data_IF_707616669389
#
_entry.id   IF_707616669389
#
_cell.length_a   1.000
_cell.length_b   1.000
_cell.length_c   1.000
_cell.angle_alpha   90.00
_cell.angle_beta   90.00
_cell.angle_gamma   90.00
#
_symmetry.space_group_name_H-M   'P 1'
#
loop_
_entity.id
_entity.type
_entity.pdbx_description
1 polymer ?
#
# COMPACT_ATOMS: atom_id res chain seq x y z
N UNK A 1 -28.18 12.34 8.42
CA UNK A 1 -26.50 11.70 8.17
C UNK A 1 -25.94 12.41 9.67
N UNK A 2 -24.60 11.68 9.64
CA UNK A 2 -23.76 12.50 10.84
C UNK A 2 -23.22 13.41 10.23
N UNK A 3 -23.02 14.42 11.05
CA UNK A 3 -22.35 15.73 11.06
C UNK A 3 -21.03 15.63 10.81
N UNK A 4 -20.06 16.22 10.20
CA UNK A 4 -18.76 16.48 10.24
C UNK A 4 -18.30 16.92 10.93
N UNK A 5 -16.82 17.31 11.82
CA UNK A 5 -16.86 18.09 12.65
C UNK A 5 -16.47 19.61 12.16
N UNK A 6 -15.66 20.64 12.79
CA UNK A 6 -15.65 21.82 12.32
C UNK A 6 -14.66 22.05 11.24
N UNK A 7 -13.46 21.72 11.85
CA UNK A 7 -12.20 21.23 11.08
C UNK A 7 -12.12 21.20 9.76
N UNK A 8 -12.86 20.06 9.46
CA UNK A 8 -13.10 18.81 8.23
C UNK A 8 -14.12 19.76 7.46
N UNK A 9 -14.94 20.42 7.83
CA UNK A 9 -15.97 21.28 7.13
C UNK A 9 -15.08 22.41 6.68
N UNK A 10 -14.52 23.35 7.40
CA UNK A 10 -13.76 24.47 6.94
C UNK A 10 -12.44 23.74 5.92
N UNK A 11 -11.77 22.96 6.15
CA UNK A 11 -11.36 22.47 5.34
C UNK A 11 -11.80 22.06 3.74
N UNK A 12 -12.99 21.11 3.57
CA UNK A 12 -14.28 20.99 2.55
C UNK A 12 -14.20 21.96 1.23
N UNK A 13 -14.05 23.47 2.60
CA UNK A 13 -14.43 24.79 1.41
C UNK A 13 -13.41 25.10 0.67
N UNK A 14 -12.17 24.58 1.07
CA UNK A 14 -11.19 24.78 0.37
C UNK A 14 -10.90 23.98 -1.23
N UNK A 15 -11.55 22.80 -1.04
CA UNK A 15 -11.87 21.96 -2.17
C UNK A 15 -13.10 22.03 -3.20
N UNK A 16 -12.92 22.26 -3.82
CA UNK A 16 -14.33 21.85 -5.20
C UNK A 16 -14.47 20.66 -5.41
N UNK A 17 -15.46 19.65 -4.76
CA UNK A 17 -15.62 17.88 -4.83
C UNK A 17 -15.99 17.62 -6.47
N UNK A 18 -16.40 18.67 -7.29
CA UNK A 18 -16.65 18.96 -8.63
C UNK A 18 -15.91 19.13 -9.64
N UNK A 19 -14.76 20.06 -9.22
CA UNK A 19 -13.31 20.11 -9.95
C UNK A 19 -12.43 19.07 -10.29
N UNK A 20 -11.99 18.87 -11.13
CA UNK A 20 -10.58 18.09 -11.23
C UNK A 20 -9.39 18.82 -11.47
N UNK A 21 -8.42 18.83 -10.76
CA UNK A 21 -7.26 19.36 -10.23
C UNK A 21 -6.17 18.25 -11.03
N UNK A 22 -4.85 19.68 -11.46
CA UNK A 22 -3.59 18.58 -11.96
C UNK A 22 -3.13 17.72 -10.94
N UNK A 23 -2.32 17.01 -10.86
CA UNK A 23 -1.82 16.43 -9.94
C UNK A 23 -1.11 17.04 -8.63
N UNK A 24 -0.17 18.14 -9.01
CA UNK A 24 0.60 18.54 -7.85
C UNK A 24 -0.34 20.16 -7.12
N UNK A 25 -1.61 20.43 -7.81
CA UNK A 25 -2.21 21.06 -7.36
C UNK A 25 -3.35 20.61 -6.05
N UNK A 26 -3.50 19.54 -6.82
CA UNK A 26 -4.30 18.18 -5.39
C UNK A 26 -3.32 18.15 -4.28
N UNK A 27 -2.00 17.69 -4.52
CA UNK A 27 -1.18 17.25 -3.71
C UNK A 27 -0.97 19.00 -2.53
N UNK A 28 -1.20 19.62 -3.03
CA UNK A 28 -0.69 21.03 -2.74
C UNK A 28 -1.86 21.39 -1.61
N UNK A 29 -3.35 20.98 -2.43
CA UNK A 29 -4.46 21.19 -1.76
C UNK A 29 -4.46 20.09 -0.45
N UNK A 30 -3.97 18.96 -0.53
CA UNK A 30 -4.25 18.29 0.49
C UNK A 30 -3.32 18.38 1.72
N UNK A 31 -2.51 19.03 1.21
CA UNK A 31 -1.01 19.24 2.46
C UNK A 31 -2.06 20.72 2.93
N UNK A 32 -2.76 21.65 2.50
CA UNK A 32 -3.22 22.58 3.21
C UNK A 32 -4.61 22.53 4.10
N UNK A 33 -5.16 20.93 3.36
CA UNK A 33 -6.25 20.60 4.11
C UNK A 33 -6.00 19.72 5.34
N UNK A 34 -4.77 19.22 5.98
CA UNK A 34 -4.19 18.61 7.05
C UNK A 34 -4.11 19.16 7.60
N UNK A 35 -5.22 18.86 8.99
CA UNK A 35 -5.12 19.61 10.13
C UNK A 35 -5.32 18.97 11.31
N UNK A 36 -4.66 17.38 10.96
CA UNK A 36 -4.44 16.92 12.63
C UNK A 36 -3.14 17.82 13.09
N UNK A 37 -2.87 16.78 14.81
CA UNK A 37 -2.02 17.26 15.30
C UNK A 37 -0.80 15.91 15.17
N UNK A 38 -1.08 15.13 14.25
CA UNK A 38 0.03 13.96 14.35
C UNK A 38 0.56 14.10 12.31
N UNK A 39 1.24 13.59 12.33
CA UNK A 39 1.97 13.78 10.36
C UNK A 39 1.12 12.50 9.56
N UNK A 40 -0.03 13.47 9.04
CA UNK A 40 -0.73 12.45 8.78
C UNK A 40 -0.41 11.91 7.44
N UNK A 41 -1.12 10.74 7.13
CA UNK A 41 -0.49 10.08 6.33
C UNK A 41 -1.53 10.88 4.67
N UNK A 42 -0.82 10.39 3.21
CA UNK A 42 -1.56 10.82 2.23
C UNK A 42 -1.67 9.66 1.51
N UNK A 43 -3.23 9.54 0.68
CA UNK A 43 -3.29 8.51 0.38
C UNK A 43 -3.94 8.85 -0.99
N UNK A 44 -4.18 7.43 -1.49
CA UNK A 44 -4.56 7.79 -3.05
C UNK A 44 -5.95 6.82 -3.01
N UNK A 45 -7.20 6.75 -3.46
CA UNK A 45 -8.20 6.03 -4.08
C UNK A 45 -8.32 6.11 -5.71
N UNK A 46 -7.81 5.01 -6.24
CA UNK A 46 -8.26 5.09 -7.82
C UNK A 46 -9.35 3.86 -8.02
N UNK A 47 -10.31 4.25 -8.36
CA UNK A 47 -11.03 3.67 -9.33
C UNK A 47 -10.85 2.86 -11.11
N UNK A 48 -11.18 2.00 -11.12
CA UNK A 48 -10.47 1.22 -12.11
C UNK A 48 -11.90 0.99 -13.06
N UNK A 49 -11.43 1.18 -14.28
CA UNK A 49 -13.04 0.01 -15.42
C UNK A 49 -12.70 -1.49 -15.37
N UNK A 50 -12.35 -2.11 -14.21
CA UNK A 50 -12.39 -3.82 -14.23
C UNK A 50 -14.01 -3.77 -13.13
N UNK A 51 -14.34 -5.65 -13.24
CA UNK A 51 -15.24 -5.99 -12.55
C UNK A 51 -14.55 -6.60 -11.34
N UNK A 52 -14.79 -5.97 -10.53
CA UNK A 52 -14.32 -7.49 -9.13
C UNK A 52 -14.16 -8.88 -8.77
N UNK A 53 -15.64 -8.89 -9.59
CA UNK A 53 -16.22 -10.68 -9.32
C UNK A 53 -15.71 -11.43 -10.10
N UNK A 54 -14.87 -10.98 -11.53
CA UNK A 54 -14.19 -11.84 -12.16
C UNK A 54 -12.55 -11.86 -12.17
N UNK A 55 -12.32 -13.07 -12.04
CA UNK A 55 -10.94 -13.52 -11.47
C UNK A 55 -9.90 -12.84 -12.22
N UNK A 56 -10.05 -12.90 -13.45
CA UNK A 56 -9.45 -12.14 -14.78
C UNK A 56 -8.85 -11.18 -15.19
N UNK A 57 -10.49 -9.92 -13.95
CA UNK A 57 -10.23 -8.92 -14.10
C UNK A 57 -9.58 -8.56 -12.26
N UNK A 58 -9.19 -9.62 -12.00
CA UNK A 58 -8.53 -9.01 -10.20
C UNK A 58 -7.03 -8.32 -10.49
N UNK A 59 -7.14 -7.03 -10.28
CA UNK A 59 -5.64 -6.40 -10.34
C UNK A 59 -5.30 -6.45 -8.85
N UNK A 60 -4.25 -6.85 -8.37
CA UNK A 60 -3.04 -7.12 -7.69
C UNK A 60 -1.57 -6.85 -8.38
N UNK A 61 -1.08 -6.37 -6.97
CA UNK A 61 0.93 -6.29 -7.17
C UNK A 61 1.36 -5.39 -6.35
N UNK A 62 2.89 -4.78 -6.62
CA UNK A 62 3.53 -4.83 -6.19
C UNK A 62 4.29 -3.63 -6.11
N UNK A 63 4.20 -1.81 -5.85
CA UNK A 63 5.02 -1.50 -6.65
C UNK A 63 6.08 -0.88 -5.46
N UNK A 64 7.40 -0.20 -5.89
CA UNK A 64 8.70 0.04 -4.79
C UNK A 64 8.51 1.88 -5.19
N UNK A 65 8.12 2.63 -4.05
CA UNK A 65 7.74 4.01 -4.15
C UNK A 65 9.10 4.55 -4.07
N UNK A 66 9.60 5.72 -4.91
CA UNK A 66 10.54 6.27 -5.36
C UNK A 66 11.45 6.79 -3.69
N UNK A 67 10.04 6.98 -3.19
CA UNK A 67 10.67 8.16 -1.84
C UNK A 67 9.98 7.33 -0.73
N UNK A 68 9.81 6.35 -0.65
CA UNK A 68 9.20 5.24 0.35
C UNK A 68 7.84 5.95 0.79
N UNK A 69 7.03 5.51 1.97
CA UNK A 69 5.92 5.75 2.64
C UNK A 69 6.18 6.92 3.69
N UNK A 70 7.25 6.72 4.36
CA UNK A 70 7.74 7.81 5.19
C UNK A 70 7.52 6.32 6.47
N UNK A 71 7.33 5.53 6.54
CA UNK A 71 7.00 4.41 7.94
C UNK A 71 8.36 3.34 7.93
N UNK A 72 8.69 3.23 8.67
CA UNK A 72 9.86 2.25 8.81
C UNK A 72 8.70 1.23 9.39
N UNK A 73 8.73 0.12 8.31
CA UNK A 73 7.93 -0.85 8.80
C UNK A 73 9.05 -1.91 9.44
N UNK A 74 8.32 -2.91 10.30
CA UNK A 74 8.70 -4.46 10.97
C UNK A 74 9.02 -5.51 9.91
N UNK A 75 10.03 -5.97 9.79
CA UNK A 75 9.63 -7.07 8.66
C UNK A 75 10.07 -8.44 9.82
N UNK A 76 9.47 -9.30 9.61
CA UNK A 76 9.66 -10.51 10.08
C UNK A 76 9.74 -11.54 8.64
N UNK A 77 10.91 -12.62 8.47
CA UNK A 77 10.99 -13.70 8.10
C UNK A 77 11.53 -14.80 8.31
N UNK A 78 10.40 -15.78 8.30
CA UNK A 78 10.63 -17.18 7.93
C UNK A 78 11.50 -17.70 7.11
N UNK A 79 12.41 -18.60 7.57
CA UNK A 79 13.68 -19.17 7.23
C UNK A 79 14.41 -19.96 8.32
N UNK A 80 14.60 -20.90 7.02
CA UNK A 80 15.98 -22.00 7.74
C UNK A 80 16.91 -22.04 7.68
N UNK A 81 18.12 -22.27 8.77
CA UNK A 81 19.47 -22.42 7.81
C UNK A 81 20.24 -21.24 7.79
N UNK A 82 20.46 -21.43 6.81
CA UNK A 82 21.94 -20.13 6.27
C UNK A 82 21.25 -19.02 6.14
N UNK A 83 19.48 -19.11 5.31
CA UNK A 83 18.78 -18.03 5.04
C UNK A 83 18.39 -16.93 6.54
N UNK A 84 18.69 -17.50 8.14
CA UNK A 84 18.29 -16.86 8.85
C UNK A 84 19.62 -16.05 9.06
N UNK A 85 20.67 -16.29 8.39
CA UNK A 85 21.39 -15.35 8.33
C UNK A 85 21.71 -14.37 7.01
N UNK A 86 21.08 -14.70 6.31
CA UNK A 86 21.18 -13.61 5.24
C UNK A 86 19.44 -12.57 5.17
N UNK A 87 18.90 -13.14 6.29
CA UNK A 87 17.81 -12.27 6.67
C UNK A 87 18.23 -11.16 7.52
N UNK A 88 18.76 -11.60 8.84
CA UNK A 88 19.71 -10.87 9.76
C UNK A 88 20.51 -9.89 9.16
N UNK A 89 21.60 -10.44 8.11
CA UNK A 89 22.59 -9.48 7.52
C UNK A 89 21.54 -8.48 6.59
N UNK A 90 20.32 -8.67 6.00
CA UNK A 90 19.53 -7.68 5.48
C UNK A 90 18.29 -6.70 6.19
N UNK A 91 19.04 -7.00 7.54
CA UNK A 91 18.25 -6.09 8.43
C UNK A 91 16.75 -6.24 9.09
N UNK A 92 16.00 -7.73 8.57
CA UNK A 92 15.15 -7.93 9.01
C UNK A 92 15.10 -7.81 10.65
N UNK A 93 13.99 -6.80 10.96
CA UNK A 93 13.81 -6.97 12.44
C UNK A 93 12.94 -8.22 13.41
N UNK A 94 12.87 -9.29 12.66
CA UNK A 94 12.22 -10.60 13.31
C UNK A 94 12.93 -11.51 12.73
N UNK A 95 13.24 -12.96 12.86
CA UNK A 95 13.99 -13.74 11.82
C UNK A 95 13.55 -14.76 12.85
N UNK A 96 13.02 -16.12 12.31
CA UNK A 96 12.74 -17.26 13.01
C UNK A 96 12.38 -18.62 12.15
N UNK A 97 12.35 -19.22 12.64
CA UNK A 97 11.37 -20.58 12.16
C UNK A 97 10.13 -20.99 12.86
N UNK A 98 9.94 -21.97 13.38
CA UNK A 98 8.64 -22.80 14.44
C UNK A 98 8.87 -22.19 15.47
N UNK A 99 9.74 -21.30 16.17
CA UNK A 99 9.62 -20.59 17.75
C UNK A 99 8.57 -19.68 17.10
N UNK A 100 9.01 -18.77 16.02
CA UNK A 100 8.22 -17.29 15.66
C UNK A 100 6.50 -17.61 15.35
N UNK A 101 6.29 -18.99 14.83
CA UNK A 101 5.37 -20.01 14.97
C UNK A 101 4.49 -19.82 15.76
N UNK A 102 5.10 -20.43 17.09
CA UNK A 102 4.19 -20.77 18.07
C UNK A 102 3.80 -19.02 18.63
N UNK A 103 5.00 -18.25 18.95
CA UNK A 103 4.63 -17.14 19.32
C UNK A 103 3.73 -15.93 18.46
N UNK A 104 3.12 -16.76 17.35
CA UNK A 104 1.98 -15.63 16.67
C UNK A 104 0.66 -16.72 16.53
N UNK A 105 1.20 -17.92 17.35
CA UNK A 105 -0.17 -18.77 17.80
C UNK A 105 -0.81 -18.18 18.89
N UNK A 106 0.16 -18.04 20.09
CA UNK A 106 0.26 -17.19 21.13
C UNK A 106 -0.24 -15.74 21.37
N UNK A 107 -0.44 -15.08 20.07
CA UNK A 107 -0.94 -13.54 19.81
C UNK A 107 -0.07 -12.54 19.87
N UNK A 108 1.34 -12.97 19.54
CA UNK A 108 2.34 -11.62 19.39
C UNK A 108 2.03 -11.14 17.79
N UNK A 109 1.99 -9.89 17.39
CA UNK A 109 1.95 -9.49 16.19
C UNK A 109 2.91 -7.65 15.87
N UNK A 110 4.18 -8.10 16.77
CA UNK A 110 4.68 -6.82 16.77
C UNK A 110 5.46 -6.56 15.18
N UNK A 111 5.06 -6.75 14.13
CA UNK A 111 5.24 -6.56 12.68
C UNK A 111 4.00 -6.33 12.01
N UNK A 112 4.75 -5.47 11.16
CA UNK A 112 4.13 -5.23 10.14
C UNK A 112 3.92 -5.98 8.75
N UNK A 113 5.16 -6.53 8.25
CA UNK A 113 5.53 -7.60 6.79
C UNK A 113 5.93 -8.71 7.39
N UNK A 114 5.26 -9.86 6.55
CA UNK A 114 5.60 -10.93 7.16
C UNK A 114 6.58 -11.51 5.41
N UNK A 115 7.57 -11.82 5.37
CA UNK A 115 8.44 -12.94 4.44
C UNK A 115 8.41 -14.33 4.75
N UNK A 116 8.38 -15.02 4.02
CA UNK A 116 8.70 -16.37 4.29
C UNK A 116 9.53 -16.53 3.20
N UNK A 117 10.54 -17.99 2.97
CA UNK A 117 10.66 -18.58 2.32
C UNK A 117 10.06 -19.78 1.64
N UNK A 118 9.95 -20.36 0.01
CA UNK A 118 8.66 -21.35 0.13
C UNK A 118 8.94 -22.67 0.59
N UNK A 119 9.88 -23.00 1.78
CA UNK A 119 9.78 -24.44 2.02
C UNK A 119 9.56 -23.67 3.02
N UNK A 120 8.95 -22.69 4.05
CA UNK A 120 8.44 -22.48 5.46
C UNK A 120 7.01 -22.54 5.22
N UNK A 121 6.52 -21.93 3.71
CA UNK A 121 5.24 -22.18 3.35
C UNK A 121 4.56 -22.91 3.90
N UNK A 122 4.84 -24.14 3.80
CA UNK A 122 3.73 -25.07 4.54
C UNK A 122 3.58 -25.15 6.10
N UNK A 123 4.44 -24.56 6.79
CA UNK A 123 4.20 -24.35 8.59
C UNK A 123 3.18 -23.24 8.44
N UNK A 124 3.84 -21.96 7.76
CA UNK A 124 3.00 -20.82 7.98
C UNK A 124 1.58 -21.04 7.44
N UNK A 125 1.20 -21.60 6.63
CA UNK A 125 -0.14 -22.00 6.02
C UNK A 125 -0.97 -22.43 7.52
N UNK A 126 -0.38 -23.37 8.09
CA UNK A 126 -1.39 -23.55 9.31
C UNK A 126 -1.53 -22.15 10.22
N UNK A 127 -1.03 -20.71 10.09
CA UNK A 127 -1.10 -19.74 10.62
C UNK A 127 -2.18 -18.73 9.37
N UNK A 128 -2.47 -19.27 8.25
CA UNK A 128 -3.35 -19.24 7.22
C UNK A 128 -4.30 -18.30 7.77
N UNK A 129 -5.59 -18.86 8.53
CA UNK A 129 -6.34 -17.98 9.12
C UNK A 129 -6.31 -16.92 10.08
N UNK A 130 -4.97 -16.87 10.76
CA UNK A 130 -4.79 -15.92 11.93
C UNK A 130 -4.25 -14.55 11.01
N UNK A 131 -3.35 -14.93 10.38
CA UNK A 131 -2.59 -14.00 9.22
C UNK A 131 -3.42 -13.31 8.31
N UNK A 132 -3.75 -14.26 7.75
CA UNK A 132 -4.84 -13.79 6.31
C UNK A 132 -5.99 -13.12 7.23
N UNK A 133 -6.39 -12.99 8.62
CA UNK A 133 -7.37 -11.95 8.56
C UNK A 133 -6.70 -10.87 8.88
N UNK A 134 -5.32 -10.65 9.39
CA UNK A 134 -4.62 -9.32 9.68
C UNK A 134 -4.30 -8.74 8.06
N UNK A 135 -4.12 -9.60 6.94
CA UNK A 135 -3.52 -8.96 5.89
C UNK A 135 -2.19 -9.21 5.86
N UNK A 136 -2.20 -10.11 7.03
CA UNK A 136 -0.51 -9.97 7.20
C UNK A 136 0.14 -11.50 6.50
N UNK A 137 -0.24 -12.28 6.01
CA UNK A 137 -0.22 -13.44 5.22
C UNK A 137 1.06 -13.60 3.88
N UNK A 138 2.05 -13.69 3.96
CA UNK A 138 3.26 -14.09 2.57
C UNK A 138 2.05 -14.49 1.76
N UNK A 139 2.94 -14.13 0.10
CA UNK A 139 1.78 -14.30 -1.27
C UNK A 139 3.28 -14.02 -2.38
N UNK A 140 2.80 -14.89 -2.95
CA UNK A 140 3.90 -15.31 -4.27
C UNK A 140 3.66 -13.91 -4.84
N UNK A 141 2.44 -13.25 -5.24
CA UNK A 141 2.11 -12.00 -5.97
C UNK A 141 2.38 -10.81 -5.35
N UNK A 142 2.51 -11.08 -4.15
CA UNK A 142 3.14 -9.84 -3.23
C UNK A 142 4.97 -9.84 -3.56
N UNK A 143 5.45 -10.52 -3.95
CA UNK A 143 7.12 -10.98 -3.77
C UNK A 143 7.29 -10.82 -2.29
N UNK A 144 6.79 -11.72 -1.26
CA UNK A 144 6.87 -11.89 0.18
C UNK A 144 7.17 -13.29 0.13
N UNK A 145 6.80 -14.23 -1.19
CA UNK A 145 7.35 -15.34 -0.67
C UNK A 145 8.40 -15.58 -1.86
N UNK A 146 9.78 -15.76 -1.45
CA UNK A 146 10.70 -15.83 -2.29
C UNK A 146 12.32 -16.54 -1.53
N UNK A 147 12.81 -16.89 -2.14
CA UNK A 147 14.44 -17.17 -1.88
C UNK A 147 15.59 -16.26 -1.95
N UNK A 148 15.18 -15.55 -2.35
CA UNK A 148 16.31 -13.94 -2.18
C UNK A 148 15.63 -13.18 -1.01
N UNK A 149 15.68 -13.52 -0.16
CA UNK A 149 14.71 -12.85 1.66
C UNK A 149 15.65 -11.62 1.21
N UNK A 150 17.27 -11.24 1.08
CA UNK A 150 18.19 -10.11 1.33
C UNK A 150 16.74 -8.70 0.37
N UNK A 151 16.90 -9.28 -0.99
CA UNK A 151 16.36 -8.30 -2.25
C UNK A 151 14.96 -7.79 -1.14
N UNK A 152 14.37 -9.16 -0.71
CA UNK A 152 12.93 -8.22 -0.36
C UNK A 152 13.16 -7.91 1.18
N UNK A 153 13.78 -8.16 1.87
CA UNK A 153 13.67 -7.21 2.81
C UNK A 153 14.46 -5.89 2.61
N UNK A 154 15.18 -5.67 1.76
CA UNK A 154 15.42 -4.06 1.22
C UNK A 154 14.12 -3.50 0.28
N UNK A 155 13.51 -4.40 -0.63
CA UNK A 155 13.10 -3.65 -1.03
C UNK A 155 11.55 -3.12 -0.32
N UNK A 156 10.92 -3.89 0.88
CA UNK A 156 9.96 -3.74 1.94
C UNK A 156 10.31 -2.50 2.83
N UNK A 157 11.61 -2.14 3.65
CA UNK A 157 12.16 -0.99 3.94
C UNK A 157 12.55 0.27 2.90
N UNK A 158 12.50 0.45 1.83
CA UNK A 158 12.81 1.01 0.73
C UNK A 158 11.17 1.43 0.36
N UNK A 159 10.75 0.93 1.06
CA UNK A 159 8.98 1.51 0.82
C UNK A 159 8.05 0.82 -0.61
N UNK A 160 8.10 -0.34 -0.29
CA UNK A 160 7.68 -1.40 -0.96
C UNK A 160 5.91 -1.68 -0.37
N UNK A 161 5.27 -1.46 -1.38
CA UNK A 161 3.76 -1.58 -1.08
C UNK A 161 3.12 -2.20 -1.84
N UNK A 162 2.15 -3.01 -1.47
CA UNK A 162 0.85 -3.83 -1.65
C UNK A 162 -0.16 -3.13 -2.34
N UNK A 163 -0.51 -3.17 -3.64
CA UNK A 163 -2.07 -2.63 -3.88
C UNK A 163 -3.06 -3.68 -4.13
N UNK A 164 -4.44 -3.54 -3.85
CA UNK A 164 -5.38 -4.67 -4.34
C UNK A 164 -6.23 -4.28 -4.40
N UNK A 165 -7.28 -4.68 -5.68
CA UNK A 165 -8.60 -4.29 -5.78
C UNK A 165 -9.62 -4.92 -5.08
N UNK A 166 -10.67 -3.55 -4.40
CA UNK A 166 -11.16 -4.00 -3.48
C UNK A 166 -12.51 -4.64 -3.90
N UNK A 167 -13.88 -5.08 -3.23
CA UNK A 167 -15.23 -5.06 -4.18
C UNK A 167 -15.76 -4.25 -4.82
N UNK A 168 -15.20 -3.03 -4.81
CA UNK A 168 -15.97 -1.86 -5.01
C UNK A 168 -15.30 -1.35 -6.36
N UNK A 169 -14.30 -2.49 -6.48
CA UNK A 169 -13.31 -2.19 -8.31
C UNK A 169 -12.12 -0.39 -7.82
N UNK A 170 -12.04 -0.45 -6.58
CA UNK A 170 -11.40 0.63 -6.25
C UNK A 170 -9.70 0.09 -5.69
N UNK A 171 -8.88 0.54 -5.96
CA UNK A 171 -7.53 0.32 -4.56
C UNK A 171 -7.30 1.86 -4.08
N UNK A 172 -6.51 1.16 -2.84
CA UNK A 172 -6.51 2.26 -2.00
C UNK A 172 -4.52 2.02 -1.52
N UNK A 173 -4.35 3.17 -1.76
CA UNK A 173 -2.22 2.78 -1.53
C UNK A 173 -2.24 4.30 -0.72
N UNK A 174 -1.37 3.99 0.37
CA UNK A 174 -0.82 5.33 0.77
C UNK A 174 0.75 5.57 -0.15
N UNK A 175 0.83 7.08 -0.51
CA UNK A 175 1.66 7.62 -1.37
C UNK A 175 3.07 8.33 -0.45
N UNK A 176 3.17 8.24 1.00
CA UNK A 176 3.62 8.86 1.84
C UNK A 176 3.15 9.88 2.78
N UNK A 177 3.92 10.91 3.46
CA UNK A 177 3.52 11.88 4.88
C UNK A 177 2.96 12.93 4.11
N UNK A 178 2.35 13.79 4.78
CA UNK A 178 1.96 15.24 4.54
C UNK A 178 3.53 16.29 4.81
N UNK A 179 4.32 15.92 5.38
CA UNK A 179 5.42 15.92 5.93
C UNK A 179 6.45 15.84 4.61
N UNK A 180 5.89 15.20 3.52
CA UNK A 180 6.74 15.33 2.83
C UNK A 180 6.72 16.32 1.77
N UNK A 181 7.75 16.63 0.81
CA UNK A 181 7.76 17.64 -0.25
C UNK A 181 6.78 17.18 -1.12
N UNK A 182 5.97 18.29 -1.87
CA UNK A 182 4.72 17.95 -2.91
C UNK A 182 5.49 16.86 -3.90
N UNK A 183 6.78 17.48 -4.82
CA UNK A 183 7.07 17.09 -5.69
C UNK A 183 7.24 15.40 -5.30
N UNK A 184 7.84 14.73 -4.70
CA UNK A 184 8.41 13.36 -3.73
C UNK A 184 6.44 12.80 -3.81
N UNK A 185 5.91 13.33 -3.08
CA UNK A 185 4.18 12.51 -3.18
C UNK A 185 3.87 12.78 -4.76
N UNK A 186 4.25 13.59 -5.49
CA UNK A 186 4.07 13.59 -6.91
C UNK A 186 4.78 12.28 -7.94
N UNK A 187 5.91 12.04 -7.79
CA UNK A 187 6.71 11.21 -8.24
C UNK A 187 6.25 9.37 -7.10
N UNK A 188 5.63 9.75 -5.93
CA UNK A 188 5.34 8.37 -5.71
C UNK A 188 3.98 8.34 -6.22
N UNK A 189 3.45 8.94 -6.37
CA UNK A 189 1.53 8.73 -7.37
C UNK A 189 1.78 8.81 -8.86
N UNK A 190 3.06 9.45 -9.28
CA UNK A 190 3.15 8.92 -10.73
C UNK A 190 3.31 6.84 -10.86
N UNK A 191 4.48 7.00 -10.08
CA UNK A 191 5.15 5.65 -10.30
C UNK A 191 4.12 4.47 -9.83
N UNK A 192 2.91 4.80 -8.83
CA UNK A 192 1.97 3.77 -8.40
C UNK A 192 1.01 4.26 -9.60
N UNK A 193 1.07 5.09 -10.20
CA UNK A 193 -0.26 4.83 -11.78
C UNK A 193 0.13 4.36 -12.70
N UNK A 194 1.57 4.71 -12.63
CA UNK A 194 2.55 3.65 -13.69
C UNK A 194 2.06 2.27 -13.60
N UNK A 195 2.79 1.73 -12.49
CA UNK A 195 2.17 0.43 -12.15
C UNK A 195 1.09 -0.39 -12.15
N UNK A 196 -0.11 0.33 -11.70
CA UNK A 196 -1.19 -0.05 -11.91
C UNK A 196 -1.37 0.07 -14.10
N UNK A 197 -1.22 1.16 -14.55
CA UNK A 197 -1.55 0.86 -16.23
C UNK A 197 -0.95 -0.36 -16.71
N UNK A 198 0.54 -0.40 -16.14
CA UNK A 198 0.93 -1.82 -16.44
C UNK A 198 0.31 -3.12 -16.14
N UNK A 199 -0.36 -3.11 -15.37
CA UNK A 199 -0.91 -4.00 -14.22
C UNK A 199 -2.25 -4.20 -15.12
N UNK A 200 -2.78 -3.58 -15.99
CA UNK A 200 -3.93 -3.32 -16.19
C UNK A 200 -4.43 -4.68 -17.61
N UNK A 201 -5.39 -5.67 -17.00
CA UNK A 201 -5.98 -6.72 -17.47
C UNK A 201 -6.05 -6.56 -18.95
N UNK A 202 -5.87 -7.72 -19.82
CA UNK A 202 -6.32 -7.30 -21.21
C UNK A 202 -7.97 -7.75 -21.61
N UNK A 203 -8.62 -8.50 -20.67
CA UNK A 203 -9.94 -8.20 -20.43
C UNK A 203 -10.74 -7.06 -20.10
N UNK A 204 -9.67 -6.43 -19.52
CA UNK A 204 -9.95 -4.57 -19.53
C UNK A 204 -10.50 -3.89 -20.37
N UNK A 205 -11.74 -3.38 -20.69
CA UNK A 205 -11.93 -2.94 -22.24
C UNK A 205 -12.49 -1.52 -21.47
N UNK A 206 -12.59 -0.28 -22.65
CA UNK A 206 -12.82 1.16 -22.02
C UNK A 206 -11.95 1.28 -21.40
N UNK A 207 -12.49 2.80 -20.26
CA UNK A 207 -11.84 3.40 -19.85
C UNK A 207 -10.94 2.63 -18.57
N UNK A 208 -10.08 2.82 -18.29
CA UNK A 208 -9.25 2.02 -17.25
C UNK A 208 -9.11 2.58 -15.84
N UNK A 209 -8.79 3.74 -15.74
CA UNK A 209 -8.49 4.93 -14.91
C UNK A 209 -10.06 5.78 -14.92
N UNK A 210 -10.72 5.49 -13.90
CA UNK A 210 -12.09 5.96 -14.30
C UNK A 210 -11.89 7.62 -13.25
N UNK A 211 -11.65 7.42 -12.08
CA UNK A 211 -11.43 8.43 -10.94
C UNK A 211 -10.23 8.34 -10.25
N UNK A 212 -9.73 9.55 -9.96
CA UNK A 212 -8.66 9.34 -9.10
C UNK A 212 -8.50 10.42 -8.28
N UNK A 213 -8.46 9.80 -6.52
CA UNK A 213 -8.69 11.03 -5.92
C UNK A 213 -7.59 10.87 -4.52
N UNK A 214 -6.94 11.80 -4.32
CA UNK A 214 -5.95 12.08 -3.13
C UNK A 214 -6.26 12.54 -2.02
N UNK A 215 -5.98 12.40 -0.57
CA UNK A 215 -6.63 12.49 0.30
C UNK A 215 -5.77 12.53 1.64
N UNK A 216 -5.59 13.63 2.57
CA UNK A 216 -5.07 13.03 3.72
C UNK A 216 -6.19 12.20 4.86
N UNK A 217 -5.49 11.69 5.78
CA UNK A 217 -5.57 10.96 6.64
C UNK A 217 -7.52 11.47 7.26
N UNK A 218 -7.18 12.28 7.50
CA UNK A 218 -8.73 13.21 8.49
C UNK A 218 -9.02 14.35 7.43
N UNK A 219 -8.17 14.65 6.39
CA UNK A 219 -8.97 15.91 5.33
C UNK A 219 -9.64 15.41 4.12
N UNK A 220 -10.37 16.30 3.51
CA UNK A 220 -11.40 15.96 2.37
C UNK A 220 -10.72 15.06 1.11
N UNK A 221 -11.08 14.67 0.28
CA UNK A 221 -10.76 14.22 -1.12
C UNK A 221 -10.56 15.17 -1.88
N UNK A 222 -8.86 15.57 -3.05
CA UNK A 222 -9.21 16.13 -4.23
C UNK A 222 -8.92 15.28 -5.00
N UNK A 223 -9.80 15.49 -6.25
CA UNK A 223 -10.07 14.86 -7.80
C UNK A 223 -9.05 15.23 -8.57
N UNK A 224 -8.29 14.62 -8.72
CA UNK A 224 -7.02 14.36 -9.95
C UNK A 224 -7.45 14.12 -11.26
N UNK A 225 -6.83 14.83 -12.12
CA UNK A 225 -7.11 14.84 -13.40
C UNK A 225 -6.12 13.48 -13.85
N UNK A 226 -7.36 12.80 -14.86
CA UNK A 226 -7.04 11.47 -15.50
C UNK A 226 -6.64 11.43 -16.76
N UNK A 227 -6.80 12.53 -17.16
CA UNK A 227 -6.33 12.96 -18.16
C UNK A 227 -4.67 12.93 -18.76
N UNK A 228 -4.08 13.22 -17.63
CA UNK A 228 -2.46 13.27 -18.05
C UNK A 228 -1.87 12.07 -17.84
N UNK A 229 -3.05 11.02 -17.48
CA UNK A 229 -2.90 9.54 -17.26
C UNK A 229 -2.61 8.52 -18.17
N UNK A 230 -3.39 9.14 -18.89
CA UNK A 230 -4.02 7.95 -20.18
C UNK A 230 -3.09 8.13 -21.44
#
# INVERSE_FOLDING_TARGET
>A
MAKHGKKYVEAAKLIDSEASYEPQEAIDLVKKTATAKFDESVEVAVRLGVDPRKQDQAVRGVVVLPHGTGKTKKVLVFAKGEKIKEAEAAGADYVGDTDMINKIQQGWFDFDVCVATPDMMAEVGKLGRILGGKGLMPNPKAGTVTFDVTKAVQEIKAGKIEYRLDKAGQIHAPIGKVSFDAEKLNENLKALLDALIRAKPAAAKGVYLKNISVSSTMGPGARVNTASYR
#
